data_IF_020463202999
#
_entry.id   IF_020463202999
#
_cell.length_a   1.000
_cell.length_b   1.000
_cell.length_c   1.000
_cell.angle_alpha   90.00
_cell.angle_beta   90.00
_cell.angle_gamma   90.00
#
_symmetry.space_group_name_H-M   'P 1'
#
loop_
_entity.id
_entity.type
_entity.pdbx_description
1 polymer ?
#
# COMPACT_ATOMS: atom_id res chain seq x y z
N UNK A 1 -18.71 5.74 2.56
CA UNK A 1 -17.86 6.69 3.36
C UNK A 1 -18.51 6.12 4.90
N UNK A 2 -17.82 5.46 5.50
CA UNK A 2 -17.85 5.17 6.78
C UNK A 2 -17.32 5.87 8.44
N UNK A 3 -18.00 7.33 8.90
CA UNK A 3 -17.81 7.99 9.68
C UNK A 3 -17.60 6.66 11.18
N UNK A 4 -16.49 6.80 11.56
CA UNK A 4 -16.19 6.21 12.86
C UNK A 4 -15.51 7.18 13.42
N UNK A 5 -16.49 7.31 14.57
CA UNK A 5 -15.96 8.85 15.54
C UNK A 5 -15.60 9.95 14.57
N UNK A 6 -16.30 11.38 14.47
CA UNK A 6 -16.11 12.48 13.76
C UNK A 6 -15.00 12.98 14.22
N UNK A 7 -14.15 12.93 14.90
CA UNK A 7 -13.03 13.61 15.21
C UNK A 7 -11.85 12.72 15.51
N UNK A 8 -11.54 11.27 14.98
CA UNK A 8 -10.27 10.58 15.50
C UNK A 8 -10.19 10.10 13.84
N UNK A 9 -11.14 9.48 13.34
CA UNK A 9 -10.93 8.84 11.97
C UNK A 9 -11.70 9.02 10.93
N UNK A 10 -11.13 9.80 9.83
CA UNK A 10 -11.68 9.78 9.13
C UNK A 10 -11.92 8.20 7.13
N UNK A 11 -12.57 7.55 7.46
CA UNK A 11 -12.25 6.57 6.18
C UNK A 11 -12.88 6.59 5.25
N UNK A 12 -12.49 5.91 4.08
CA UNK A 12 -13.50 5.77 2.58
C UNK A 12 -12.78 4.48 2.41
N UNK A 13 -13.59 3.48 1.13
CA UNK A 13 -12.93 2.22 0.97
C UNK A 13 -13.48 2.41 -0.82
N UNK A 14 -13.52 1.77 -1.47
CA UNK A 14 -13.73 1.13 -2.83
C UNK A 14 -13.05 -0.29 -3.13
N UNK A 15 -13.70 -0.83 -4.01
CA UNK A 15 -13.60 -1.79 -4.64
C UNK A 15 -13.39 -2.04 -6.21
N UNK A 16 -12.19 -2.72 -6.39
CA UNK A 16 -12.23 -3.17 -7.99
C UNK A 16 -12.31 -4.71 -8.16
N UNK A 17 -13.32 -4.68 -9.48
CA UNK A 17 -14.46 -6.31 -9.80
C UNK A 17 -12.87 -6.63 -11.26
N UNK A 18 -12.32 -6.10 -11.62
CA UNK A 18 -11.18 -5.98 -12.97
C UNK A 18 -10.80 -7.53 -12.99
N UNK A 19 -10.34 -8.25 -11.41
CA UNK A 19 -9.81 -9.21 -11.68
C UNK A 19 -10.79 -10.59 -11.12
N UNK A 20 -12.08 -10.16 -11.36
CA UNK A 20 -12.49 -11.21 -11.30
C UNK A 20 -13.21 -12.30 -11.97
N UNK A 21 -13.23 -11.84 -13.22
CA UNK A 21 -13.24 -12.74 -14.76
C UNK A 21 -12.18 -13.52 -14.87
N UNK A 22 -10.73 -12.82 -14.60
CA UNK A 22 -9.78 -13.46 -15.31
C UNK A 22 -8.84 -14.42 -14.14
N UNK A 23 -9.25 -13.82 -12.69
CA UNK A 23 -8.70 -14.71 -11.44
C UNK A 23 -9.51 -15.18 -10.61
N UNK A 24 -10.45 -14.45 -10.47
CA UNK A 24 -11.89 -15.03 -9.78
C UNK A 24 -11.69 -14.29 -8.63
N UNK A 25 -10.79 -13.07 -8.45
CA UNK A 25 -11.03 -12.11 -6.90
C UNK A 25 -11.37 -10.72 -7.30
N UNK A 26 -11.50 -9.92 -6.03
CA UNK A 26 -11.85 -8.73 -6.12
C UNK A 26 -10.98 -8.33 -5.27
N UNK A 27 -10.48 -7.07 -5.75
CA UNK A 27 -9.54 -6.07 -4.80
C UNK A 27 -10.56 -4.85 -4.11
N UNK A 28 -10.51 -4.96 -2.64
CA UNK A 28 -11.02 -4.03 -2.10
C UNK A 28 -9.93 -3.05 -1.32
N UNK A 29 -9.73 -2.18 -1.06
CA UNK A 29 -8.83 -0.90 -0.50
C UNK A 29 -9.62 -0.08 0.25
N UNK A 30 -8.88 -0.29 1.57
CA UNK A 30 -9.77 0.85 2.83
C UNK A 30 -8.99 1.51 2.98
N UNK A 31 -9.03 3.08 3.30
CA UNK A 31 -7.90 4.11 4.13
C UNK A 31 -8.67 4.68 5.19
N UNK A 32 -7.55 4.97 6.20
CA UNK A 32 -8.06 5.71 7.03
C UNK A 32 -7.30 6.72 7.66
N UNK A 33 -7.79 7.49 7.92
CA UNK A 33 -6.80 8.69 8.75
C UNK A 33 -7.19 8.92 10.18
N UNK A 34 -5.99 8.60 10.37
CA UNK A 34 -5.77 9.11 11.84
C UNK A 34 -5.48 10.57 12.28
N UNK A 35 -6.40 11.77 12.60
CA UNK A 35 -5.60 12.92 13.13
C UNK A 35 -4.95 13.16 13.43
N UNK A 36 -5.58 12.64 14.85
CA UNK A 36 -4.63 12.90 16.12
C UNK A 36 -3.22 12.34 16.44
N UNK A 37 -3.24 11.18 15.71
CA UNK A 37 -1.56 10.38 15.53
C UNK A 37 -0.61 10.65 14.34
N UNK A 38 -1.47 11.48 13.82
CA UNK A 38 -1.12 11.66 12.30
C UNK A 38 -0.30 10.31 11.55
N UNK A 39 -1.78 9.68 11.20
CA UNK A 39 -1.25 8.32 11.15
C UNK A 39 -2.38 8.13 9.53
N UNK A 40 -1.88 7.36 8.37
CA UNK A 40 -2.43 7.05 7.45
C UNK A 40 -2.06 5.93 7.32
N UNK A 41 -3.69 4.65 7.28
CA UNK A 41 -3.66 3.56 8.00
C UNK A 41 -4.60 2.90 6.79
N UNK A 42 -4.00 1.79 6.08
CA UNK A 42 -4.57 1.03 4.77
C UNK A 42 -4.88 -0.45 4.99
N UNK A 43 -6.33 -0.98 4.64
CA UNK A 43 -6.39 -2.50 4.48
C UNK A 43 -6.50 -2.80 3.20
N UNK A 44 -5.92 -3.49 2.76
CA UNK A 44 -6.06 -4.09 1.13
C UNK A 44 -6.41 -5.57 1.34
N UNK A 45 -7.32 -5.99 0.78
CA UNK A 45 -7.97 -7.33 0.72
C UNK A 45 -8.48 -7.75 -0.88
N UNK A 46 -7.78 -8.71 -0.75
CA UNK A 46 -7.94 -9.72 -1.68
C UNK A 46 -9.16 -10.93 -1.68
N UNK A 47 -10.08 -10.63 -2.76
CA UNK A 47 -11.49 -11.08 -2.05
C UNK A 47 -11.95 -12.41 -2.69
N UNK A 48 -11.43 -13.68 -2.57
CA UNK A 48 -12.14 -15.02 -3.17
C UNK A 48 -13.08 -14.76 -3.37
N UNK A 49 -13.62 -14.93 -5.25
CA UNK A 49 -15.11 -14.86 -5.26
C UNK A 49 -15.61 -16.24 -6.15
N UNK A 50 -14.49 -16.83 -6.95
CA UNK A 50 -14.83 -17.91 -7.30
C UNK A 50 -13.68 -18.99 -7.46
N UNK A 51 -13.62 -20.38 -7.30
CA UNK A 51 -12.66 -21.10 -7.58
C UNK A 51 -11.83 -20.62 -8.97
N UNK A 52 -10.37 -20.72 -8.14
CA UNK A 52 -9.18 -20.68 -9.74
C UNK A 52 -8.31 -21.10 -9.65
N UNK A 53 -7.04 -20.99 -10.38
CA UNK A 53 -5.84 -21.31 -10.29
C UNK A 53 -5.14 -20.42 -9.48
N UNK A 54 -4.06 -20.90 -9.21
CA UNK A 54 -2.93 -19.91 -7.71
C UNK A 54 -2.83 -18.78 -8.77
N UNK A 55 -2.96 -17.70 -7.88
CA UNK A 55 -2.36 -16.36 -8.74
C UNK A 55 -1.35 -15.81 -7.44
N UNK A 56 -0.70 -15.20 -8.81
CA UNK A 56 0.27 -14.09 -8.09
C UNK A 56 -0.34 -12.39 -7.73
N UNK A 57 -0.20 -11.96 -6.50
CA UNK A 57 -0.03 -10.71 -6.74
C UNK A 57 0.39 -10.01 -6.47
N UNK A 58 0.76 -8.63 -6.74
CA UNK A 58 1.66 -7.64 -6.25
C UNK A 58 1.38 -6.28 -5.95
N UNK A 59 1.36 -5.76 -4.68
CA UNK A 59 0.52 -4.12 -4.27
C UNK A 59 1.48 -3.72 -4.70
N UNK A 60 1.81 -2.30 -5.16
CA UNK A 60 2.57 -1.67 -5.56
C UNK A 60 2.31 0.24 -4.70
N UNK A 61 3.28 0.81 -4.57
CA UNK A 61 3.10 1.92 -3.35
C UNK A 61 4.00 2.64 -3.95
N UNK A 62 3.62 3.78 -5.57
CA UNK A 62 4.74 4.60 -5.82
C UNK A 62 4.95 5.65 -5.06
N UNK A 63 6.18 6.00 -5.09
CA UNK A 63 6.80 7.07 -4.35
C UNK A 63 7.28 8.80 -5.23
N UNK A 64 6.44 9.42 -4.92
CA UNK A 64 7.26 10.86 -5.58
C UNK A 64 8.92 10.62 -5.63
N UNK A 65 9.14 10.63 -7.12
CA UNK A 65 10.63 10.60 -7.81
C UNK A 65 11.45 11.45 -6.81
N UNK A 66 11.27 12.91 -6.14
CA UNK A 66 11.80 13.39 -5.42
C UNK A 66 12.50 13.11 -3.89
N UNK A 67 11.67 11.82 -3.51
CA UNK A 67 11.24 11.47 -2.15
C UNK A 67 12.64 10.01 -2.48
N UNK A 68 13.38 10.30 -1.45
CA UNK A 68 14.41 8.96 -0.95
C UNK A 68 13.67 8.13 0.18
N UNK A 69 13.83 6.46 -0.22
CA UNK A 69 13.58 5.64 0.35
C UNK A 69 14.34 4.83 0.34
N UNK A 70 14.63 4.10 1.32
CA UNK A 70 15.20 2.93 2.24
C UNK A 70 14.65 1.65 3.06
N UNK A 71 14.97 0.65 2.27
CA UNK A 71 14.11 -0.59 3.21
C UNK A 71 14.77 -0.02 4.78
N UNK A 72 13.88 -0.87 5.51
CA UNK A 72 14.71 -1.48 6.63
C UNK A 72 15.14 -2.28 7.08
N UNK A 73 15.75 -3.04 8.30
CA UNK A 73 16.32 -4.04 8.68
C UNK A 73 15.19 -5.10 9.11
N UNK A 74 14.39 -4.57 9.78
CA UNK A 74 12.69 -5.59 9.56
C UNK A 74 12.45 -6.32 8.48
N UNK A 75 12.65 -5.76 7.60
CA UNK A 75 11.90 -6.27 6.00
C UNK A 75 10.45 -5.96 5.55
N UNK A 76 10.01 -5.30 6.98
CA UNK A 76 8.77 -4.64 6.74
C UNK A 76 8.40 -3.40 7.12
N UNK A 77 9.42 -2.72 6.76
CA UNK A 77 9.16 -1.14 6.48
C UNK A 77 9.90 -0.55 5.77
N UNK A 78 9.81 0.80 5.20
CA UNK A 78 10.31 1.63 4.40
C UNK A 78 10.49 2.69 4.51
N UNK A 79 11.64 3.60 4.87
CA UNK A 79 11.85 4.77 5.52
C UNK A 79 11.59 5.88 4.47
N UNK A 80 10.72 6.91 4.51
CA UNK A 80 10.65 7.67 3.11
C UNK A 80 10.96 9.16 3.72
N UNK A 81 12.06 9.43 3.17
CA UNK A 81 12.53 10.86 3.34
C UNK A 81 12.40 12.19 2.88
N UNK A 82 11.31 13.04 3.56
CA UNK A 82 10.70 14.45 2.67
C UNK A 82 11.86 15.51 2.60
N UNK A 83 12.63 15.49 4.11
CA UNK A 83 13.29 16.75 3.80
C UNK A 83 14.54 16.46 4.95
N UNK A 84 15.69 17.34 5.22
CA UNK A 84 16.43 16.90 5.95
C UNK A 84 16.10 16.25 7.56
N UNK A 85 14.93 16.95 8.02
CA UNK A 85 14.63 16.69 9.40
C UNK A 85 13.01 15.97 9.66
N UNK A 86 12.42 15.33 7.79
CA UNK A 86 11.34 15.12 7.89
C UNK A 86 11.33 14.03 7.24
N UNK A 87 11.10 12.69 8.06
CA UNK A 87 10.37 11.38 7.13
C UNK A 87 9.21 10.41 7.48
N UNK A 88 8.69 9.95 6.71
CA UNK A 88 7.45 9.04 7.23
C UNK A 88 8.19 7.27 7.09
N UNK A 89 7.28 6.69 8.04
CA UNK A 89 7.28 5.29 8.12
C UNK A 89 6.76 4.81 7.41
N UNK A 90 6.52 4.16 6.43
CA UNK A 90 5.32 3.19 5.61
C UNK A 90 5.69 1.75 6.40
N UNK A 91 5.33 1.05 7.13
CA UNK A 91 5.05 -0.46 7.56
C UNK A 91 4.06 -1.08 7.23
N UNK A 92 4.16 -2.60 6.70
CA UNK A 92 3.19 -3.57 6.41
C UNK A 92 2.93 -4.77 7.57
N UNK A 93 1.76 -5.02 8.29
CA UNK A 93 2.01 -5.91 8.92
C UNK A 93 2.04 -7.55 8.10
N UNK A 94 3.47 -8.42 8.88
CA UNK A 94 3.02 -9.97 8.43
C UNK A 94 3.61 -10.02 6.59
N UNK A 95 4.23 -9.35 5.95
CA UNK A 95 4.70 -9.59 5.10
C UNK A 95 6.05 -8.60 4.88
N UNK A 96 6.96 -8.93 3.73
CA UNK A 96 8.22 -8.25 3.68
C UNK A 96 8.15 -7.62 2.30
N UNK A 97 8.59 -6.65 2.57
CA UNK A 97 8.77 -5.65 1.18
C UNK A 97 9.85 -5.66 0.62
N UNK A 98 9.38 -5.15 -0.78
CA UNK A 98 10.92 -4.71 -1.67
C UNK A 98 10.70 -3.52 -2.31
N UNK A 99 12.01 -3.35 -2.63
CA UNK A 99 11.64 -1.47 -3.69
C UNK A 99 12.62 -1.98 -4.54
N UNK A 100 12.07 -1.06 -5.56
CA UNK A 100 11.96 -1.79 -7.25
C UNK A 100 11.83 -0.48 -7.69
N UNK A 101 12.92 0.02 -8.84
CA UNK A 101 13.09 1.01 -9.76
C UNK A 101 11.28 0.59 -10.41
N UNK A 102 11.02 1.85 -10.74
CA UNK A 102 9.54 2.65 -11.07
C UNK A 102 10.04 4.02 -11.80
N UNK A 103 9.29 4.51 -13.00
CA UNK A 103 9.24 5.59 -13.96
C UNK A 103 7.88 6.31 -13.48
N UNK A 104 8.40 7.69 -13.27
CA UNK A 104 7.25 8.71 -12.91
C UNK A 104 7.16 9.65 -14.65
N UNK A 105 5.68 9.47 -15.24
CA UNK A 105 5.63 10.59 -16.16
C UNK A 105 5.01 11.98 -15.63
N UNK A 106 6.45 12.94 -16.00
CA UNK A 106 5.59 13.93 -15.29
C UNK A 106 5.65 15.23 -16.91
N UNK A 107 4.69 16.00 -16.97
CA UNK A 107 4.32 17.08 -18.20
C UNK A 107 4.87 16.51 -19.69
N UNK A 108 6.44 16.76 -19.15
CA UNK A 108 7.53 16.98 -20.59
C UNK A 108 8.88 15.39 -20.23
N UNK A 109 8.54 14.97 -18.99
CA UNK A 109 9.70 13.95 -18.68
C UNK A 109 9.73 12.86 -18.10
N UNK A 110 10.03 11.69 -18.43
CA UNK A 110 10.47 10.92 -17.82
C UNK A 110 11.40 10.76 -16.65
N UNK A 111 10.84 10.15 -15.34
CA UNK A 111 11.63 10.74 -14.11
C UNK A 111 11.56 9.12 -13.07
N UNK A 112 13.00 9.20 -12.94
CA UNK A 112 13.49 8.01 -12.13
C UNK A 112 12.12 8.07 -11.05
N UNK A 113 11.85 7.16 -10.47
CA UNK A 113 11.23 7.00 -8.87
C UNK A 113 11.61 5.56 -8.46
N UNK A 114 10.92 5.42 -7.20
CA UNK A 114 10.90 4.23 -5.99
C UNK A 114 9.33 3.52 -6.20
N UNK A 115 9.55 2.43 -6.50
CA UNK A 115 8.23 1.78 -5.79
C UNK A 115 8.18 0.68 -4.78
N UNK A 116 7.79 0.87 -3.88
CA UNK A 116 7.37 0.03 -2.64
C UNK A 116 6.46 -0.97 -2.95
N UNK A 117 6.62 -2.64 -2.98
CA UNK A 117 6.11 -3.72 -3.73
C UNK A 117 6.03 -4.79 -2.60
N UNK A 118 4.90 -5.48 -2.44
CA UNK A 118 4.49 -6.18 -1.85
C UNK A 118 3.88 -7.77 -2.98
N UNK A 119 4.54 -9.17 -2.74
CA UNK A 119 4.21 -9.78 -3.55
C UNK A 119 4.22 -10.91 -2.90
N UNK A 120 3.35 -12.03 -3.37
CA UNK A 120 2.82 -13.06 -2.99
C UNK A 120 2.19 -13.90 -4.32
N UNK A 121 1.51 -14.87 -3.68
CA UNK A 121 1.02 -15.97 -3.80
C UNK A 121 -0.24 -16.06 -2.98
N UNK A 122 -1.20 -16.62 -3.70
CA UNK A 122 -2.90 -17.05 -3.48
C UNK A 122 -3.46 -18.29 -3.78
N UNK A 123 -3.84 -18.97 -3.34
CA UNK A 123 -4.26 -20.52 -3.69
C UNK A 123 -6.12 -20.71 -3.12
N UNK A 124 -6.68 -20.42 -3.71
CA UNK A 124 -8.00 -20.44 -3.32
C UNK A 124 -8.77 -19.88 -2.08
N UNK A 125 -7.87 -18.56 -1.28
CA UNK A 125 -8.38 -18.36 -0.44
C UNK A 125 -8.47 -16.49 -0.64
N UNK A 126 -9.48 -15.93 0.13
CA UNK A 126 -9.33 -14.66 0.80
C UNK A 126 -8.05 -14.00 1.70
N UNK A 127 -7.20 -12.52 1.65
CA UNK A 127 -6.13 -12.09 2.43
C UNK A 127 -6.14 -11.45 2.77
N UNK A 128 -5.95 -10.45 3.69
CA UNK A 128 -5.66 -9.14 3.84
C UNK A 128 -4.94 -8.89 4.00
N UNK A 129 -4.37 -7.41 3.88
CA UNK A 129 -3.14 -6.83 4.11
C UNK A 129 -3.66 -5.66 5.00
N UNK A 130 -2.75 -5.21 5.81
CA UNK A 130 -2.53 -3.72 6.85
C UNK A 130 -1.42 -3.12 6.81
N UNK A 131 -1.39 -1.93 6.35
CA UNK A 131 0.09 -1.04 6.45
C UNK A 131 -0.90 0.28 6.76
N UNK A 132 0.32 0.66 7.45
CA UNK A 132 0.47 2.21 7.75
C UNK A 132 1.67 3.23 7.61
N UNK A 133 1.59 4.61 7.24
CA UNK A 133 2.40 5.21 7.05
C UNK A 133 2.45 6.64 8.57
N UNK A 134 3.07 6.75 8.89
CA UNK A 134 3.36 7.60 10.41
C UNK A 134 4.30 8.51 10.18
N UNK A 135 4.18 9.34 10.46
CA UNK A 135 5.64 10.32 10.76
C UNK A 135 6.97 9.71 11.86
N UNK A 136 7.44 9.69 10.90
CA UNK A 136 9.39 9.54 11.77
C UNK A 136 9.69 10.67 12.40
N UNK A 137 9.60 10.47 13.35
CA UNK A 137 10.47 12.01 14.66
C UNK A 137 11.76 11.15 14.96
#
# INVERSE_FOLDING_TARGET
>A
LTKKDENVLLGFWATNNCYEKSFGFIHKREIYIDRENDHLKGIDHILKKKDGYPVRYSFRFHVNPELSVVKTISGNSALIQISKNKSLLFTINDENLELEKSIFFAEKKILDSTCITITGNLVNKSKSFNWEIKKNI
#
